data_IF_179528330712
#
_entry.id   IF_179528330712
#
_cell.length_a   1.000
_cell.length_b   1.000
_cell.length_c   1.000
_cell.angle_alpha   90.00
_cell.angle_beta   90.00
_cell.angle_gamma   90.00
#
_symmetry.space_group_name_H-M   'P 1'
#
loop_
_entity.id
_entity.type
_entity.pdbx_description
1 polymer ?
#
# COMPACT_ATOMS: atom_id res chain seq x y z
N UNK A 1 -44.00 -17.09 7.64
CA UNK A 1 -43.37 -15.89 8.30
C UNK A 1 -41.59 -16.80 8.98
N UNK A 2 -40.54 -17.27 7.43
CA UNK A 2 -39.33 -17.50 8.12
C UNK A 2 -38.50 -15.97 8.99
N UNK A 3 -37.69 -16.77 9.91
CA UNK A 3 -37.22 -15.93 10.61
C UNK A 3 -35.65 -15.47 9.61
N UNK A 4 -35.32 -14.74 9.78
CA UNK A 4 -33.98 -13.81 8.93
C UNK A 4 -33.12 -14.16 9.88
N UNK A 5 -32.32 -15.08 9.92
CA UNK A 5 -30.80 -15.11 10.82
C UNK A 5 -30.06 -13.93 10.15
N UNK A 6 -29.14 -13.41 10.98
CA UNK A 6 -28.30 -12.26 10.78
C UNK A 6 -26.82 -12.84 10.39
N UNK A 7 -26.43 -12.02 9.50
CA UNK A 7 -25.03 -12.39 8.70
C UNK A 7 -23.99 -12.87 9.74
N UNK A 8 -23.24 -14.64 9.27
CA UNK A 8 -22.26 -14.61 10.05
C UNK A 8 -21.18 -13.90 10.13
N UNK A 9 -20.54 -13.31 11.58
CA UNK A 9 -19.57 -12.97 12.01
C UNK A 9 -17.86 -13.07 11.53
N UNK A 10 -18.04 -14.08 10.37
CA UNK A 10 -17.04 -15.11 10.03
C UNK A 10 -16.44 -14.15 9.07
N UNK A 11 -17.12 -13.37 8.11
CA UNK A 11 -15.95 -12.77 7.00
C UNK A 11 -15.00 -11.53 7.35
N UNK A 12 -14.43 -10.94 9.12
CA UNK A 12 -13.84 -10.10 8.82
C UNK A 12 -12.03 -10.86 9.40
N UNK A 13 -12.13 -12.18 9.18
CA UNK A 13 -10.86 -12.73 9.43
C UNK A 13 -9.72 -12.66 8.43
N UNK A 14 -9.71 -11.95 7.23
CA UNK A 14 -8.74 -12.34 6.25
C UNK A 14 -8.15 -11.32 5.89
N UNK A 15 -7.34 -10.86 6.90
CA UNK A 15 -5.90 -10.34 6.38
C UNK A 15 -4.89 -10.90 6.74
N UNK A 16 -3.95 -12.05 6.12
CA UNK A 16 -3.16 -12.32 6.61
C UNK A 16 -1.52 -11.47 6.35
N UNK A 17 -1.04 -11.08 7.60
CA UNK A 17 0.29 -10.56 8.01
C UNK A 17 1.12 -11.22 7.75
N UNK A 18 2.23 -11.46 6.63
CA UNK A 18 3.32 -12.07 6.48
C UNK A 18 4.59 -10.63 7.82
N UNK A 19 5.24 -11.14 8.59
CA UNK A 19 5.86 -10.17 9.17
C UNK A 19 7.33 -10.92 9.58
N UNK A 20 8.45 -10.34 9.28
CA UNK A 20 9.69 -10.89 9.75
C UNK A 20 10.30 -10.26 10.81
N UNK A 21 10.57 -10.83 12.20
CA UNK A 21 11.24 -10.81 13.24
C UNK A 21 10.50 -9.53 14.20
N UNK A 22 10.63 -9.67 15.66
CA UNK A 22 10.14 -9.13 16.44
C UNK A 22 9.93 -7.40 16.47
N UNK A 23 8.31 -6.78 16.33
CA UNK A 23 8.75 -5.82 15.74
C UNK A 23 8.58 -5.18 17.49
N UNK A 24 9.65 -4.31 18.08
CA UNK A 24 9.78 -3.55 19.06
C UNK A 24 8.82 -2.47 19.40
N UNK A 25 8.30 -2.71 20.57
CA UNK A 25 6.82 -1.46 20.82
C UNK A 25 7.52 -0.16 20.65
N UNK A 26 6.47 0.71 19.53
CA UNK A 26 7.01 1.86 19.02
C UNK A 26 7.80 2.88 20.67
N UNK A 27 8.69 3.73 20.48
CA UNK A 27 8.54 4.47 21.75
C UNK A 27 8.24 5.44 21.56
N UNK A 28 7.36 5.94 22.46
CA UNK A 28 6.20 7.23 22.85
C UNK A 28 6.98 8.19 22.95
N UNK A 29 7.17 9.00 21.11
CA UNK A 29 7.48 10.39 20.83
C UNK A 29 5.65 10.44 20.66
N UNK A 30 5.35 11.58 21.61
CA UNK A 30 4.54 12.33 21.62
C UNK A 30 3.88 12.73 19.88
N UNK A 31 4.26 12.49 18.95
CA UNK A 31 4.35 13.12 17.52
C UNK A 31 3.23 12.28 17.03
N UNK A 32 1.91 12.80 16.79
CA UNK A 32 0.83 11.86 15.86
C UNK A 32 1.46 11.10 14.61
N UNK A 33 1.38 9.50 14.71
CA UNK A 33 1.87 8.99 13.52
C UNK A 33 1.25 9.12 12.73
N UNK A 34 1.93 9.27 11.35
CA UNK A 34 1.54 9.28 9.72
C UNK A 34 1.41 8.03 8.87
N UNK A 35 1.09 7.71 7.99
CA UNK A 35 0.97 6.88 7.12
C UNK A 35 0.31 7.06 6.02
N UNK A 36 1.42 6.55 4.69
CA UNK A 36 1.53 7.45 3.15
C UNK A 36 0.94 6.08 2.64
N UNK A 37 -0.19 6.34 2.09
CA UNK A 37 -1.10 4.93 1.10
C UNK A 37 -0.75 5.29 -0.33
N UNK A 38 0.06 4.64 -1.06
CA UNK A 38 0.78 4.76 -2.08
C UNK A 38 -0.36 4.04 -3.36
N UNK A 39 -1.15 4.53 -4.00
CA UNK A 39 -2.50 3.63 -5.10
C UNK A 39 -1.23 3.69 -6.10
N UNK A 40 -1.47 2.56 -7.31
CA UNK A 40 -1.01 1.89 -8.89
C UNK A 40 -1.33 3.29 -9.09
N UNK A 41 -0.02 3.77 -9.83
CA UNK A 41 0.02 4.80 -11.04
C UNK A 41 -0.81 4.66 -11.57
N UNK A 42 -1.95 5.27 -12.33
CA UNK A 42 -2.91 5.70 -13.04
C UNK A 42 -4.62 5.38 -12.32
N UNK A 43 -4.20 4.70 -10.80
CA UNK A 43 -5.31 4.39 -10.34
C UNK A 43 -5.62 6.28 -10.08
N UNK A 44 -7.43 6.17 -9.81
CA UNK A 44 -8.10 7.06 -9.70
C UNK A 44 -8.72 7.00 -8.16
N UNK A 45 -8.38 7.94 -7.65
CA UNK A 45 -8.83 8.42 -5.97
C UNK A 45 -10.19 9.38 -6.38
N UNK A 46 -11.03 9.24 -7.37
CA UNK A 46 -12.21 9.96 -7.16
C UNK A 46 -13.54 9.52 -6.70
N UNK A 47 -14.29 10.24 -6.17
CA UNK A 47 -15.46 9.78 -5.53
C UNK A 47 -16.73 9.48 -7.05
N UNK A 48 -16.48 10.19 -7.92
CA UNK A 48 -17.02 9.92 -9.39
C UNK A 48 -16.94 8.78 -9.94
N UNK A 49 -15.72 8.27 -9.65
CA UNK A 49 -14.84 7.41 -11.03
C UNK A 49 -13.68 6.43 -9.82
N UNK A 50 -13.52 5.71 -8.84
CA UNK A 50 -12.90 5.23 -8.53
C UNK A 50 -12.24 4.10 -9.06
N UNK A 51 -11.68 3.59 -9.07
CA UNK A 51 -10.69 2.19 -9.18
C UNK A 51 -11.28 1.85 -8.37
N UNK A 52 -10.54 -0.27 -8.22
CA UNK A 52 -10.64 -0.42 -7.35
C UNK A 52 -10.09 -0.95 -6.47
N UNK A 53 -8.72 -0.80 -6.64
CA UNK A 53 -7.88 -0.14 -5.37
C UNK A 53 -8.41 0.78 -4.43
N UNK A 54 -8.53 1.73 -5.33
CA UNK A 54 -8.51 3.24 -4.44
C UNK A 54 -10.24 3.10 -3.83
N UNK A 55 -10.95 2.30 -3.92
CA UNK A 55 -12.52 1.93 -3.43
C UNK A 55 -11.92 0.99 -1.96
N UNK A 56 -11.38 0.23 -2.23
CA UNK A 56 -10.78 -0.52 -1.10
C UNK A 56 -9.78 0.47 0.22
N UNK A 57 -9.06 1.30 -0.55
CA UNK A 57 -8.16 2.00 0.25
C UNK A 57 -9.02 3.14 1.02
N UNK A 58 -10.20 3.57 0.80
CA UNK A 58 -11.11 4.48 0.77
C UNK A 58 -11.97 3.81 2.01
N UNK A 59 -12.30 2.90 1.99
CA UNK A 59 -12.89 2.00 2.83
C UNK A 59 -12.18 1.58 4.22
N UNK A 60 -10.63 1.27 3.82
CA UNK A 60 -9.99 0.72 4.80
C UNK A 60 -9.42 2.29 5.65
N UNK A 61 -9.26 3.50 5.25
CA UNK A 61 -9.29 4.15 5.55
C UNK A 61 -10.74 5.08 6.85
N UNK A 62 -11.41 4.89 6.08
CA UNK A 62 -12.87 5.21 6.58
C UNK A 62 -13.04 4.54 7.96
N UNK A 63 -12.98 2.95 7.97
CA UNK A 63 -13.00 2.12 8.97
C UNK A 63 -11.82 2.00 10.04
N UNK A 64 -11.33 3.03 10.07
CA UNK A 64 -9.71 3.14 11.10
C UNK A 64 -10.52 4.08 12.14
N UNK A 65 -10.67 3.78 13.58
CA UNK A 65 -10.38 4.43 14.20
C UNK A 65 -9.15 6.08 14.49
N UNK A 66 -8.36 5.88 13.77
CA UNK A 66 -6.88 7.17 12.80
C UNK A 66 -6.98 7.40 11.91
N UNK A 67 -8.02 7.52 10.87
CA UNK A 67 -8.55 8.03 9.25
C UNK A 67 -7.56 9.17 9.30
N UNK A 68 -7.39 10.07 10.33
CA UNK A 68 -6.67 11.40 10.63
C UNK A 68 -5.20 11.36 10.23
N UNK A 69 -4.63 10.07 10.53
CA UNK A 69 -3.09 9.57 10.19
C UNK A 69 -2.93 9.67 8.75
N UNK A 70 -4.00 8.96 7.76
CA UNK A 70 -3.88 8.41 6.82
C UNK A 70 -4.01 9.69 5.57
N UNK A 71 -2.57 9.60 5.02
CA UNK A 71 -2.44 10.05 3.50
C UNK A 71 -2.46 9.38 2.13
N UNK A 72 -3.37 9.48 1.60
CA UNK A 72 -3.36 9.02 0.00
C UNK A 72 -2.70 9.19 -0.98
N UNK A 73 -1.72 8.52 -1.73
CA UNK A 73 -0.75 9.30 -2.79
C UNK A 73 -1.15 8.71 -4.36
N UNK A 74 -1.54 9.62 -4.73
CA UNK A 74 -2.01 9.16 -6.28
C UNK A 74 -1.84 9.92 -6.89
N UNK A 75 -2.14 9.39 -8.34
CA UNK A 75 -2.41 10.43 -9.94
C UNK A 75 -2.82 11.70 -9.61
N UNK A 76 -2.73 12.88 -10.00
CA UNK A 76 -3.93 13.96 -10.15
C UNK A 76 -5.24 13.55 -10.75
N UNK A 77 -6.54 13.71 -9.73
CA UNK A 77 -7.91 13.65 -10.23
C UNK A 77 -8.52 14.53 -10.34
N UNK A 78 -9.50 14.69 -11.27
CA UNK A 78 -10.25 16.26 -10.86
C UNK A 78 -11.35 16.48 -9.71
N UNK A 79 -11.84 15.32 -8.66
CA UNK A 79 -13.17 15.45 -8.19
C UNK A 79 -12.09 14.21 -6.99
N UNK A 80 -11.10 14.34 -6.38
CA UNK A 80 -10.91 13.35 -5.58
C UNK A 80 -12.02 13.39 -3.83
N UNK A 81 -11.91 12.26 -3.98
CA UNK A 81 -12.69 12.01 -1.73
C UNK A 81 -12.18 13.20 -1.59
N UNK A 82 -13.24 14.17 -0.57
CA UNK A 82 -12.73 15.15 0.37
C UNK A 82 -12.91 14.78 1.60
N UNK A 83 -13.11 13.76 2.20
CA UNK A 83 -13.29 13.35 3.19
C UNK A 83 -11.59 12.29 4.12
N UNK A 84 -11.00 12.81 3.11
CA UNK A 84 -9.90 11.46 3.05
C UNK A 84 -8.15 12.55 2.27
N UNK A 85 -7.43 12.74 3.19
CA UNK A 85 -6.37 13.53 2.96
C UNK A 85 -5.69 12.66 1.18
N UNK A 86 -5.72 13.80 0.52
CA UNK A 86 -5.38 13.00 -0.95
C UNK A 86 -4.19 14.05 -1.37
N UNK A 87 -2.73 13.40 -1.47
CA UNK A 87 -2.08 14.16 -1.84
C UNK A 87 -1.66 13.81 -3.37
N UNK A 88 -1.91 14.47 -4.69
CA UNK A 88 -1.67 14.64 -5.50
C UNK A 88 -0.15 14.29 -6.18
N UNK A 89 -0.11 13.63 -6.92
CA UNK A 89 2.01 13.10 -7.27
C UNK A 89 2.30 13.19 -8.78
N UNK A 90 2.26 14.33 -9.49
CA UNK A 90 2.39 14.34 -10.74
C UNK A 90 3.55 13.58 -11.12
N UNK A 91 3.14 12.91 -11.84
CA UNK A 91 4.61 12.04 -12.78
C UNK A 91 5.05 12.35 -14.26
N UNK A 92 6.23 13.32 -14.13
CA UNK A 92 6.86 13.36 -15.01
C UNK A 92 7.25 12.14 -15.67
N UNK A 93 6.54 12.60 -17.15
CA UNK A 93 7.30 11.10 -18.47
C UNK A 93 8.64 10.97 -18.53
N UNK A 94 9.72 10.89 -17.59
CA UNK A 94 10.97 10.68 -18.02
C UNK A 94 10.62 9.83 -19.33
N UNK A 95 11.48 9.84 -20.49
CA UNK A 95 11.97 8.53 -21.24
C UNK A 95 12.61 7.07 -20.32
N UNK A 96 13.23 7.23 -19.46
CA UNK A 96 14.41 6.11 -19.19
C UNK A 96 13.40 5.29 -17.52
N UNK A 97 12.30 6.03 -17.67
CA UNK A 97 11.94 4.82 -16.22
C UNK A 97 10.13 4.71 -16.27
N UNK A 98 9.92 3.46 -16.67
CA UNK A 98 8.23 3.04 -16.49
C UNK A 98 7.69 3.98 -15.98
N UNK A 99 6.29 3.73 -16.10
CA UNK A 99 5.43 5.18 -14.77
C UNK A 99 5.38 4.37 -13.58
N UNK A 100 5.89 3.21 -12.87
CA UNK A 100 5.96 2.48 -11.80
C UNK A 100 6.89 3.48 -11.22
N UNK A 101 8.54 3.24 -11.60
CA UNK A 101 9.15 4.04 -11.18
C UNK A 101 9.27 5.62 -10.84
N UNK A 102 8.81 6.18 -12.20
CA UNK A 102 8.54 7.39 -12.25
C UNK A 102 7.80 8.02 -11.11
N UNK A 103 6.77 7.02 -10.61
CA UNK A 103 5.70 7.16 -9.19
C UNK A 103 6.51 7.29 -7.72
N UNK A 104 7.35 6.44 -8.19
CA UNK A 104 8.39 5.91 -6.47
C UNK A 104 9.19 7.12 -6.46
N UNK A 105 10.07 7.52 -7.87
CA UNK A 105 10.97 8.83 -7.62
C UNK A 105 10.36 10.33 -7.55
N UNK A 106 9.09 10.48 -8.03
CA UNK A 106 8.11 11.49 -7.64
C UNK A 106 8.22 11.84 -6.02
N UNK A 107 7.40 10.42 -5.68
CA UNK A 107 7.07 10.05 -4.01
C UNK A 107 8.22 10.35 -3.17
N UNK A 108 9.85 9.67 -3.51
CA UNK A 108 10.56 9.87 -2.71
C UNK A 108 11.31 11.48 -2.80
N UNK A 109 11.01 12.24 -3.39
CA UNK A 109 11.15 13.61 -4.17
C UNK A 109 10.57 14.65 -3.01
N UNK A 110 8.72 13.72 -2.94
CA UNK A 110 8.54 14.75 -1.93
C UNK A 110 8.61 14.74 -0.58
N UNK A 111 9.05 13.28 -0.42
CA UNK A 111 9.55 13.38 0.79
C UNK A 111 10.65 14.19 1.02
N UNK A 112 11.78 14.75 0.22
CA UNK A 112 12.67 15.63 0.55
C UNK A 112 12.32 16.94 1.74
N UNK A 113 13.25 16.78 3.08
CA UNK A 113 12.74 18.19 3.57
C UNK A 113 11.77 17.87 4.39
N UNK A 114 10.67 16.48 4.19
CA UNK A 114 9.69 16.41 4.80
C UNK A 114 9.77 15.54 6.14
N UNK A 115 8.84 15.51 7.65
CA UNK A 115 9.54 14.32 8.13
C UNK A 115 9.28 13.00 7.76
N UNK A 116 9.90 11.92 7.79
CA UNK A 116 9.04 10.38 7.47
C UNK A 116 7.93 10.19 8.02
N UNK A 117 7.06 9.47 7.17
CA UNK A 117 6.07 8.64 6.85
C UNK A 117 6.42 7.72 8.74
N UNK A 118 5.63 7.23 9.18
CA UNK A 118 5.65 6.19 10.30
C UNK A 118 5.74 4.89 9.39
N UNK A 119 5.04 4.64 8.30
CA UNK A 119 4.62 3.79 7.64
C UNK A 119 4.15 4.05 6.06
N UNK A 120 4.87 3.59 5.26
CA UNK A 120 4.66 3.49 3.84
C UNK A 120 3.98 2.06 3.40
N UNK A 121 2.70 2.37 2.70
CA UNK A 121 2.04 1.73 2.27
C UNK A 121 1.60 1.56 0.92
N UNK A 122 2.56 0.67 0.27
CA UNK A 122 1.99 0.47 -1.14
C UNK A 122 0.62 -0.34 -2.38
N UNK A 123 0.66 -0.44 -2.77
CA UNK A 123 -0.34 -0.95 -2.95
C UNK A 123 -0.29 -1.55 -4.47
N UNK A 124 -0.50 -2.57 -4.14
CA UNK A 124 -0.56 -3.58 -5.87
C UNK A 124 1.06 -3.20 -6.53
N UNK A 125 2.28 -3.04 -6.35
CA UNK A 125 3.06 -2.43 -7.17
C UNK A 125 4.34 -3.02 -6.17
N UNK A 126 4.76 -4.09 -6.69
CA UNK A 126 5.89 -4.95 -6.02
C UNK A 126 7.47 -3.96 -6.32
N UNK A 127 7.09 -3.52 -7.60
CA UNK A 127 8.42 -2.92 -7.83
C UNK A 127 8.81 -1.30 -7.16
N UNK A 128 7.76 -0.89 -7.02
CA UNK A 128 7.57 0.65 -6.64
C UNK A 128 8.10 0.38 -4.88
N UNK A 129 6.94 -0.92 -4.40
CA UNK A 129 7.88 -1.08 -2.78
C UNK A 129 9.30 -1.51 -2.59
N UNK A 130 9.82 -2.27 -3.64
CA UNK A 130 11.14 -2.27 -3.41
C UNK A 130 11.96 -1.23 -4.02
N UNK A 131 11.77 -0.33 -4.65
CA UNK A 131 12.50 0.63 -5.12
C UNK A 131 12.48 1.66 -4.04
N UNK A 132 11.04 1.99 -3.52
CA UNK A 132 11.31 2.68 -2.05
C UNK A 132 12.21 2.67 -1.11
N UNK A 133 12.32 1.05 -1.14
CA UNK A 133 13.13 0.35 0.04
C UNK A 133 14.19 0.29 -0.17
N UNK A 134 14.90 -0.17 -1.22
CA UNK A 134 16.55 0.41 -1.81
C UNK A 134 16.66 1.46 -1.97
N UNK A 135 15.66 2.81 -1.90
CA UNK A 135 16.76 4.49 -2.60
C UNK A 135 16.27 4.59 -0.51
N UNK A 136 15.53 4.20 0.26
CA UNK A 136 15.42 4.30 1.67
C UNK A 136 15.33 3.52 2.47
N UNK A 137 16.21 2.91 2.83
CA UNK A 137 16.38 1.25 4.07
C UNK A 137 15.75 2.12 4.88
N UNK A 138 15.74 3.23 5.44
CA UNK A 138 15.43 3.94 6.84
C UNK A 138 13.83 3.59 6.59
N UNK A 139 13.21 3.87 5.65
CA UNK A 139 11.60 3.80 6.13
C UNK A 139 11.16 2.27 6.50
N UNK A 140 10.01 2.18 6.82
CA UNK A 140 9.19 0.94 7.08
C UNK A 140 8.16 1.30 5.84
N UNK A 141 8.27 0.37 5.18
CA UNK A 141 7.01 -0.31 4.02
C UNK A 141 6.87 -1.31 4.02
N UNK A 142 5.48 -1.21 3.88
CA UNK A 142 4.30 -2.68 3.73
C UNK A 142 3.96 -2.36 2.05
N UNK A 143 3.90 -4.20 1.53
CA UNK A 143 3.43 -3.81 0.39
C UNK A 143 1.66 -5.03 0.60
N UNK A 144 0.65 -4.02 -0.38
CA UNK A 144 -0.34 -4.48 0.10
C UNK A 144 -0.72 -5.17 -1.54
N UNK A 145 -1.20 -6.94 -1.49
CA UNK A 145 -1.07 -7.29 -3.16
C UNK A 145 -2.64 -7.85 -3.19
N UNK A 146 -3.75 -7.22 -3.79
CA UNK A 146 -4.83 -6.98 -4.02
C UNK A 146 -4.61 -8.48 -5.58
N UNK A 147 -3.48 -8.11 -6.31
CA UNK A 147 -3.66 -9.38 -7.40
C UNK A 147 -2.34 -10.52 -7.52
N UNK A 148 -2.63 -11.42 -8.21
CA UNK A 148 -1.04 -12.68 -7.71
C UNK A 148 -0.06 -11.70 -8.11
N UNK A 149 1.38 -12.02 -7.27
CA UNK A 149 2.40 -11.29 -7.31
C UNK A 149 3.32 -11.90 -8.63
N UNK A 150 3.11 -12.95 -8.87
CA UNK A 150 3.91 -13.74 -10.07
C UNK A 150 3.39 -13.05 -11.80
N UNK A 151 2.48 -11.84 -11.60
CA UNK A 151 2.39 -11.48 -13.11
C UNK A 151 2.74 -9.92 -12.69
N UNK A 152 3.46 -9.68 -11.41
CA UNK A 152 3.82 -8.35 -11.37
C UNK A 152 5.45 -8.19 -12.05
N UNK A 153 5.73 -7.27 -12.32
CA UNK A 153 7.02 -6.80 -12.27
C UNK A 153 7.32 -6.22 -10.90
N UNK A 154 8.29 -6.89 -10.21
CA UNK A 154 9.31 -7.28 -9.31
C UNK A 154 8.87 -8.13 -8.37
N UNK A 155 7.48 -9.14 -8.71
CA UNK A 155 7.20 -9.83 -7.79
C UNK A 155 7.27 -11.30 -8.53
N UNK A 156 7.19 -11.56 -9.91
CA UNK A 156 7.34 -11.99 -10.69
C UNK A 156 8.57 -13.36 -10.70
N UNK A 157 9.23 -13.20 -10.16
CA UNK A 157 10.51 -14.26 -9.70
C UNK A 157 10.24 -14.57 -8.21
N UNK A 158 10.72 -16.24 -7.95
CA UNK A 158 10.78 -16.24 -6.58
C UNK A 158 11.84 -15.81 -5.83
N UNK A 159 13.09 -15.17 -6.22
CA UNK A 159 13.94 -14.48 -5.56
C UNK A 159 13.80 -12.50 -5.54
N UNK A 160 12.73 -12.32 -6.52
CA UNK A 160 12.38 -11.13 -6.58
C UNK A 160 11.35 -11.32 -4.79
N UNK A 161 10.52 -11.90 -4.70
CA UNK A 161 9.53 -12.40 -3.27
C UNK A 161 10.06 -12.43 -2.64
N UNK A 162 11.39 -13.16 -2.62
CA UNK A 162 12.23 -13.57 -1.25
C UNK A 162 12.81 -12.22 -0.97
N UNK A 163 13.38 -11.03 -1.96
CA UNK A 163 13.79 -10.18 -1.45
C UNK A 163 12.76 -8.88 -1.20
N UNK A 164 11.93 -9.04 -1.46
CA UNK A 164 10.39 -8.26 -0.62
C UNK A 164 10.24 -8.94 0.91
N UNK A 165 9.83 -10.23 1.02
CA UNK A 165 9.80 -10.59 2.07
C UNK A 165 10.97 -10.49 3.28
N UNK A 166 12.26 -10.17 2.62
CA UNK A 166 13.54 -10.23 3.97
C UNK A 166 13.44 -8.36 3.85
N UNK A 167 12.98 -7.74 2.84
CA UNK A 167 13.42 -6.45 3.43
C UNK A 167 12.39 -5.51 3.96
N UNK A 168 10.67 -5.69 3.36
CA UNK A 168 9.79 -5.30 4.03
C UNK A 168 9.44 -5.27 5.41
N UNK A 169 8.93 -4.13 5.33
CA UNK A 169 8.09 -4.40 7.22
C UNK A 169 7.09 -5.22 7.28
N UNK A 170 6.26 -5.50 6.21
CA UNK A 170 5.22 -6.65 6.00
C UNK A 170 4.60 -6.81 4.47
N UNK A 171 4.02 -8.23 4.35
CA UNK A 171 3.48 -8.43 3.35
C UNK A 171 2.02 -8.51 3.57
N UNK A 172 1.09 -7.63 2.99
CA UNK A 172 -0.57 -7.82 2.97
C UNK A 172 -1.34 -8.29 2.11
N UNK A 173 -2.23 -9.42 1.88
CA UNK A 173 -2.61 -10.37 1.50
C UNK A 173 -4.21 -10.23 1.11
N UNK A 174 -4.74 -9.90 0.44
CA UNK A 174 -6.24 -9.68 0.79
C UNK A 174 -6.86 -11.00 0.38
N UNK A 175 -6.11 -12.34 0.27
CA UNK A 175 -6.48 -13.57 0.40
C UNK A 175 -5.70 -14.40 1.01
N UNK A 176 -5.93 -15.77 1.28
CA UNK A 176 -4.69 -16.92 1.45
C UNK A 176 -4.58 -17.50 -0.28
N UNK A 177 -5.32 -17.20 -1.27
CA UNK A 177 -4.89 -17.26 -2.42
C UNK A 177 -3.90 -16.57 -2.93
N UNK A 178 -4.09 -14.80 -2.80
CA UNK A 178 -3.15 -14.34 -2.64
C UNK A 178 -1.49 -14.99 -2.02
N UNK A 179 -1.76 -14.66 -0.93
CA UNK A 179 -0.25 -15.17 0.17
C UNK A 179 -0.07 -16.26 -0.66
N UNK A 180 -0.46 -17.63 -0.81
CA UNK A 180 0.08 -18.63 -1.78
C UNK A 180 0.76 -18.39 -2.84
N UNK A 181 -0.12 -17.93 -3.51
CA UNK A 181 0.88 -17.16 -4.88
C UNK A 181 1.69 -16.29 -4.55
N UNK A 182 1.97 -15.82 -3.68
CA UNK A 182 3.08 -15.15 -3.37
C UNK A 182 4.36 -15.50 -2.69
N UNK A 183 3.76 -16.82 -1.55
CA UNK A 183 5.05 -17.94 -0.66
C UNK A 183 5.42 -18.92 -1.92
N UNK A 184 4.72 -18.92 -3.05
CA UNK A 184 5.07 -19.99 -3.86
C UNK A 184 6.27 -20.52 -4.61
N UNK A 185 7.31 -21.33 -3.99
CA UNK A 185 8.64 -21.69 -4.78
C UNK A 185 9.67 -20.76 -3.30
N UNK A 186 9.16 -20.17 -2.25
CA UNK A 186 9.85 -19.95 -1.23
C UNK A 186 10.63 -20.56 -0.08
#
# INVERSE_FOLDING_TARGET
>A
MPDANPPDQESLHFMTRLSNGSVSPPRADSRALRYDLLLPHKEKFSATNAGAVASVVTDLVRASQTYDRFRVIGTPVDAPFDDIEFCPLPVRRRWLHGGNIGFAEAYLNMLRGQAAPDLVEVHGRCQVAAHIKAKRPDLRVALYLHNDPRDMKGGNTVAARATLLAKLSAIICVSDYIKDCFLDGL
#
